data_IF_497438295279
#
_entry.id   IF_497438295279
#
_cell.length_a   1.000
_cell.length_b   1.000
_cell.length_c   1.000
_cell.angle_alpha   90.00
_cell.angle_beta   90.00
_cell.angle_gamma   90.00
#
_symmetry.space_group_name_H-M   'P 1'
#
loop_
_entity.id
_entity.type
_entity.pdbx_description
1 polymer ?
#
# COMPACT_ATOMS: atom_id res chain seq x y z
N UNK A 1 2.25 -16.95 4.60
CA UNK A 1 1.23 -15.65 3.97
C UNK A 1 1.25 -15.70 2.72
N UNK A 2 -0.44 -15.23 2.42
CA UNK A 2 -0.73 -14.94 1.16
C UNK A 2 -0.34 -13.20 1.19
N UNK A 3 0.06 -13.40 -0.47
CA UNK A 3 -0.17 -11.96 -1.16
C UNK A 3 -0.17 -11.99 -2.70
N UNK A 4 -1.25 -10.92 -2.15
CA UNK A 4 -2.29 -10.22 -4.10
C UNK A 4 -0.88 -9.31 -4.35
N UNK A 5 -0.58 -9.83 -6.02
CA UNK A 5 -0.12 -8.68 -6.58
C UNK A 5 -1.15 -8.68 -8.13
N UNK A 6 -1.11 -7.22 -8.43
CA UNK A 6 -1.86 -7.04 -9.53
C UNK A 6 -1.46 -6.29 -10.74
N UNK A 7 -1.70 -6.73 -12.05
CA UNK A 7 -0.93 -5.69 -13.38
C UNK A 7 -1.96 -5.50 -14.21
N UNK A 8 -2.00 -4.76 -14.81
CA UNK A 8 -3.03 -4.15 -15.47
C UNK A 8 -2.68 -3.49 -17.19
N UNK A 9 -3.24 -5.00 -18.14
CA UNK A 9 -2.54 -4.77 -19.41
C UNK A 9 -4.00 -4.24 -20.21
N UNK A 10 -3.01 -3.38 -20.84
CA UNK A 10 -4.23 -2.47 -21.81
C UNK A 10 -4.89 -3.26 -22.87
N UNK A 11 -5.96 -2.58 -23.24
CA UNK A 11 -6.46 -2.59 -24.38
C UNK A 11 -6.06 -1.69 -25.62
N UNK A 12 -5.43 -2.53 -26.68
CA UNK A 12 -5.44 -1.79 -27.95
C UNK A 12 -6.97 -0.86 -28.37
N UNK A 13 -6.93 0.27 -28.67
CA UNK A 13 -8.07 0.67 -28.98
C UNK A 13 -7.94 0.30 -30.13
N UNK A 14 -9.59 -0.41 -30.24
CA UNK A 14 -10.44 -0.96 -31.60
C UNK A 14 -11.79 -0.56 -31.14
N UNK A 15 -12.88 -0.95 -32.47
CA UNK A 15 -14.30 -1.21 -32.32
C UNK A 15 -14.87 -2.11 -31.70
N UNK A 16 -14.89 -1.58 -30.68
CA UNK A 16 -15.69 -2.92 -29.61
C UNK A 16 -16.44 -2.40 -28.77
N UNK A 17 -17.74 -3.01 -28.26
CA UNK A 17 -18.89 -2.74 -27.49
C UNK A 17 -18.76 -2.54 -26.19
N UNK A 18 -17.38 -1.95 -25.64
CA UNK A 18 -16.75 -2.31 -24.38
C UNK A 18 -18.25 -0.74 -23.39
N UNK A 19 -18.30 0.03 -24.05
CA UNK A 19 -19.31 1.08 -23.53
C UNK A 19 -20.69 0.65 -23.63
N UNK A 20 -21.24 -0.08 -24.01
CA UNK A 20 -22.83 -0.58 -23.87
C UNK A 20 -22.18 -1.73 -23.21
N UNK A 21 -21.79 -2.47 -22.70
CA UNK A 21 -21.69 -3.36 -21.71
C UNK A 21 -21.54 -2.78 -20.25
N UNK A 22 -20.54 -1.61 -19.73
CA UNK A 22 -19.93 -0.68 -19.05
C UNK A 22 -21.61 0.25 -18.70
N UNK A 23 -22.07 0.43 -19.37
CA UNK A 23 -23.33 1.26 -19.30
C UNK A 23 -24.80 0.28 -18.77
N UNK A 24 -24.70 -0.79 -19.06
CA UNK A 24 -25.52 -1.73 -18.81
C UNK A 24 -25.33 -2.24 -17.48
N UNK A 25 -23.75 -2.43 -17.00
CA UNK A 25 -23.48 -3.12 -15.58
C UNK A 25 -23.43 -2.04 -14.47
N UNK A 26 -23.19 -0.91 -14.87
CA UNK A 26 -23.34 0.07 -13.76
C UNK A 26 -24.81 0.52 -13.47
N UNK A 27 -25.56 0.34 -14.49
CA UNK A 27 -27.30 0.81 -14.45
C UNK A 27 -27.66 -0.43 -13.24
N UNK A 28 -27.17 -1.86 -13.69
CA UNK A 28 -27.57 -2.69 -12.74
C UNK A 28 -26.67 -2.77 -11.59
N UNK A 29 -25.64 -2.24 -11.38
CA UNK A 29 -24.87 -1.93 -9.93
C UNK A 29 -25.76 -0.93 -9.56
N UNK A 30 -26.26 0.52 -9.60
CA UNK A 30 -26.86 1.59 -9.40
C UNK A 30 -28.17 1.01 -9.27
N UNK A 31 -29.21 0.11 -9.66
CA UNK A 31 -30.27 0.10 -9.07
C UNK A 31 -29.81 -1.56 -7.71
N UNK A 32 -28.87 -2.04 -8.16
CA UNK A 32 -28.35 -3.08 -6.72
C UNK A 32 -28.28 -1.98 -5.42
N UNK A 33 -27.19 -1.17 -5.23
CA UNK A 33 -27.11 -0.26 -4.69
C UNK A 33 -28.61 0.44 -3.65
N UNK A 34 -29.36 0.67 -4.66
CA UNK A 34 -30.95 1.00 -4.14
C UNK A 34 -31.74 0.00 -3.10
N UNK A 35 -31.86 -1.26 -3.81
CA UNK A 35 -32.07 -2.55 -2.98
C UNK A 35 -31.68 -2.90 -1.85
N UNK A 36 -30.30 -3.04 -1.70
CA UNK A 36 -29.71 -3.20 -0.70
C UNK A 36 -29.94 -2.80 0.29
N UNK A 37 -29.67 -0.95 0.02
CA UNK A 37 -29.95 0.28 1.16
C UNK A 37 -30.69 -0.30 1.65
N UNK A 38 -32.00 -0.37 0.89
CA UNK A 38 -33.26 -0.40 1.51
C UNK A 38 -33.89 -1.57 2.62
N UNK A 39 -32.43 -2.73 1.89
CA UNK A 39 -32.56 -4.08 2.43
C UNK A 39 -31.85 -3.89 3.83
N UNK A 40 -30.41 -3.13 4.03
CA UNK A 40 -29.69 -3.32 4.79
C UNK A 40 -29.32 -3.66 6.40
N UNK A 41 -30.58 -3.48 6.75
CA UNK A 41 -30.88 -3.86 8.23
C UNK A 41 -31.18 -5.17 8.42
N UNK A 42 -31.92 -6.05 7.21
CA UNK A 42 -31.69 -7.24 7.15
C UNK A 42 -30.18 -8.10 6.79
N UNK A 43 -29.63 -7.68 5.91
CA UNK A 43 -28.88 -8.15 4.87
C UNK A 43 -27.17 -8.46 6.21
N UNK A 44 -27.64 -6.94 7.12
CA UNK A 44 -26.17 -6.62 7.74
C UNK A 44 -26.18 -7.31 9.39
N UNK A 45 -27.04 -7.71 9.67
CA UNK A 45 -27.44 -9.46 10.17
C UNK A 45 -26.96 -10.25 10.13
N UNK A 46 -26.48 -10.56 8.78
CA UNK A 46 -25.72 -12.30 8.32
C UNK A 46 -24.45 -12.25 8.30
N UNK A 47 -23.64 -12.30 9.48
CA UNK A 47 -22.24 -12.64 9.45
C UNK A 47 -21.85 -13.19 8.19
N UNK A 48 -22.14 -14.23 8.24
CA UNK A 48 -21.51 -15.09 7.08
C UNK A 48 -21.63 -14.29 5.55
N UNK A 49 -20.24 -14.03 4.66
CA UNK A 49 -20.23 -13.15 3.84
C UNK A 49 -20.79 -13.98 2.19
N UNK A 50 -20.72 -15.34 2.76
CA UNK A 50 -21.34 -16.41 1.17
C UNK A 50 -22.92 -16.32 1.57
N UNK A 51 -23.21 -16.29 2.60
CA UNK A 51 -25.12 -16.30 2.82
C UNK A 51 -25.51 -15.24 2.78
N UNK A 52 -24.53 -13.91 3.24
CA UNK A 52 -25.44 -12.98 2.74
C UNK A 52 -25.94 -12.40 1.46
N UNK A 53 -24.32 -12.71 0.80
CA UNK A 53 -24.28 -12.84 -0.77
C UNK A 53 -25.74 -13.22 -1.44
N UNK A 54 -25.60 -14.61 -0.78
CA UNK A 54 -26.96 -15.44 -1.05
C UNK A 54 -28.40 -15.29 -0.54
N UNK A 55 -28.71 -14.48 0.24
CA UNK A 55 -29.87 -13.69 0.66
C UNK A 55 -29.63 -12.37 -0.22
N UNK A 56 -29.33 -11.98 -0.42
CA UNK A 56 -28.68 -10.34 -1.72
C UNK A 56 -29.37 -10.86 -3.06
N UNK A 57 -28.56 -12.38 -3.41
CA UNK A 57 -28.74 -12.94 -5.05
C UNK A 57 -30.53 -13.17 -4.78
N UNK A 58 -31.13 -13.51 -3.27
CA UNK A 58 -32.79 -14.14 -3.70
C UNK A 58 -33.39 -13.00 -3.44
N UNK A 59 -32.90 -11.72 -3.24
CA UNK A 59 -34.10 -10.32 -3.48
C UNK A 59 -34.60 -10.35 -4.66
N UNK A 60 -33.37 -10.00 -5.27
CA UNK A 60 -33.71 -9.93 -6.96
C UNK A 60 -33.29 -11.10 -7.88
N UNK A 61 -32.75 -11.88 -7.92
CA UNK A 61 -33.33 -13.44 -8.97
C UNK A 61 -34.12 -13.99 -8.65
N UNK A 62 -34.76 -13.98 -9.50
CA UNK A 62 -36.02 -14.79 -9.36
C UNK A 62 -35.93 -16.84 -9.92
N UNK A 63 -36.26 -17.85 -9.30
CA UNK A 63 -36.08 -19.11 -9.99
C UNK A 63 -37.06 -19.86 -9.27
N UNK A 64 -37.41 -21.10 -9.87
CA UNK A 64 -38.11 -22.32 -9.64
C UNK A 64 -38.82 -22.53 -8.38
N UNK A 65 -37.66 -21.91 -7.11
CA UNK A 65 -37.86 -22.19 -5.93
C UNK A 65 -38.32 -20.75 -4.81
N UNK A 66 -37.65 -19.65 -5.53
CA UNK A 66 -37.28 -18.39 -4.96
C UNK A 66 -38.42 -17.29 -6.01
N UNK A 67 -39.13 -16.80 -5.40
CA UNK A 67 -39.76 -15.37 -5.65
C UNK A 67 -39.23 -14.27 -5.38
N UNK A 68 -38.31 -13.46 -6.42
CA UNK A 68 -37.91 -12.29 -6.04
C UNK A 68 -38.38 -11.43 -5.51
N UNK A 69 -38.12 -10.67 -4.91
CA UNK A 69 -38.85 -9.07 -3.95
C UNK A 69 -38.77 -7.91 -4.75
N UNK A 70 -37.91 -8.25 -5.49
CA UNK A 70 -37.60 -7.03 -6.90
C UNK A 70 -37.46 -7.34 -7.71
N UNK A 71 -37.80 -6.65 -8.97
CA UNK A 71 -38.31 -6.26 -10.40
C UNK A 71 -36.74 -6.61 -11.42
N UNK A 72 -35.54 -6.97 -10.86
CA UNK A 72 -34.34 -6.74 -11.07
C UNK A 72 -34.00 -7.73 -12.14
N UNK A 73 -34.80 -8.68 -12.68
CA UNK A 73 -34.30 -9.73 -13.73
C UNK A 73 -35.46 -9.46 -15.10
N UNK A 74 -36.38 -8.39 -14.52
CA UNK A 74 -37.16 -8.04 -15.40
C UNK A 74 -36.48 -6.48 -16.08
N UNK A 75 -35.84 -5.92 -15.65
CA UNK A 75 -35.05 -4.77 -15.67
C UNK A 75 -33.91 -4.98 -16.55
N UNK A 76 -33.33 -6.32 -16.28
CA UNK A 76 -32.04 -6.36 -16.90
C UNK A 76 -32.07 -8.01 -17.83
N UNK A 77 -33.61 -8.17 -18.71
CA UNK A 77 -33.16 -9.29 -18.92
C UNK A 77 -32.14 -9.88 -19.96
N UNK A 78 -31.51 -10.89 -19.72
CA UNK A 78 -30.21 -11.27 -20.85
C UNK A 78 -29.11 -10.92 -19.86
N UNK A 79 -29.08 -10.53 -18.43
CA UNK A 79 -28.20 -10.34 -18.45
C UNK A 79 -27.28 -11.58 -17.22
N UNK A 80 -25.95 -11.55 -17.76
CA UNK A 80 -25.17 -13.17 -17.60
C UNK A 80 -24.93 -13.14 -16.30
N UNK A 81 -25.41 -14.12 -15.50
CA UNK A 81 -25.38 -14.63 -14.54
C UNK A 81 -24.10 -14.17 -13.82
N UNK A 82 -22.93 -14.57 -14.00
CA UNK A 82 -21.85 -13.54 -13.74
C UNK A 82 -21.40 -12.59 -13.26
N UNK A 83 -22.38 -11.90 -14.37
CA UNK A 83 -22.17 -10.30 -14.21
C UNK A 83 -23.11 -9.88 -13.31
N UNK A 84 -24.38 -10.44 -13.36
CA UNK A 84 -24.89 -10.31 -11.62
C UNK A 84 -24.28 -10.41 -10.76
N UNK A 85 -23.88 -11.41 -10.61
CA UNK A 85 -23.20 -11.88 -9.39
C UNK A 85 -21.98 -10.82 -8.73
N UNK A 86 -21.65 -10.42 -9.86
CA UNK A 86 -20.41 -9.16 -10.13
C UNK A 86 -21.00 -7.77 -9.62
N UNK A 87 -21.93 -7.77 -10.44
CA UNK A 87 -22.90 -6.61 -9.61
C UNK A 87 -23.57 -6.41 -7.95
N UNK A 88 -24.00 -7.48 -8.03
CA UNK A 88 -23.98 -7.46 -6.44
C UNK A 88 -22.98 -7.55 -5.63
N UNK A 89 -22.12 -8.55 -5.67
CA UNK A 89 -20.46 -8.10 -4.60
C UNK A 89 -20.05 -6.49 -4.53
N UNK A 90 -20.42 -5.95 -5.79
CA UNK A 90 -20.05 -4.24 -6.24
C UNK A 90 -21.34 -3.46 -5.18
N UNK A 91 -22.41 -3.66 -5.38
CA UNK A 91 -23.49 -3.44 -4.71
C UNK A 91 -23.28 -3.29 -3.17
N UNK A 92 -23.25 -4.55 -2.83
CA UNK A 92 -22.99 -4.87 -0.95
C UNK A 92 -21.45 -4.39 -0.70
N UNK A 93 -20.72 -4.44 -1.51
CA UNK A 93 -19.31 -3.50 -0.90
C UNK A 93 -19.96 -1.89 -0.84
N UNK A 94 -20.32 -1.65 -1.70
CA UNK A 94 -21.00 0.03 -1.32
C UNK A 94 -21.54 0.55 -0.66
N UNK A 95 -22.43 -0.27 -0.33
CA UNK A 95 -23.81 -0.30 0.81
C UNK A 95 -22.93 -0.45 2.15
N UNK A 96 -22.30 -1.46 2.11
CA UNK A 96 -21.37 -1.87 3.45
C UNK A 96 -20.51 -0.57 3.51
N UNK A 97 -19.96 -0.17 2.52
CA UNK A 97 -18.40 0.38 2.77
C UNK A 97 -19.53 1.75 3.63
N UNK A 98 -20.93 2.58 3.28
CA UNK A 98 -21.64 3.54 3.32
C UNK A 98 -22.13 3.55 4.40
N UNK A 99 -22.47 2.32 5.26
CA UNK A 99 -23.10 2.05 6.68
C UNK A 99 -21.89 2.47 7.58
N UNK A 100 -20.70 1.48 7.38
CA UNK A 100 -19.69 1.75 7.96
C UNK A 100 -19.39 3.27 8.22
N UNK A 101 -19.29 3.93 7.19
CA UNK A 101 -18.80 5.40 7.10
C UNK A 101 -19.85 6.24 7.33
N UNK A 102 -20.89 6.34 7.63
CA UNK A 102 -22.17 6.71 8.15
C UNK A 102 -21.80 6.50 9.65
N UNK A 103 -21.83 5.09 10.55
CA UNK A 103 -21.63 5.19 11.63
C UNK A 103 -20.51 5.54 12.44
N UNK A 104 -19.41 5.93 11.69
CA UNK A 104 -17.95 6.78 12.03
C UNK A 104 -18.35 8.22 11.72
N UNK A 105 -19.29 8.61 11.32
CA UNK A 105 -19.90 9.69 11.06
C UNK A 105 -20.84 10.27 12.28
N UNK A 106 -21.86 9.44 12.84
CA UNK A 106 -22.55 9.48 13.65
C UNK A 106 -21.60 9.24 15.41
N UNK A 107 -20.69 8.67 15.49
CA UNK A 107 -19.90 9.03 16.50
C UNK A 107 -18.63 10.17 16.52
N UNK A 108 -19.05 11.36 15.72
CA UNK A 108 -18.25 12.64 15.22
C UNK A 108 -16.39 12.20 14.67
N UNK A 109 -16.72 10.96 14.09
CA UNK A 109 -14.81 10.13 13.61
C UNK A 109 -14.66 11.14 12.13
N UNK A 110 -15.50 11.73 11.67
CA UNK A 110 -15.89 11.94 10.28
C UNK A 110 -16.72 13.49 10.33
N UNK A 111 -16.01 14.54 9.59
CA UNK A 111 -16.32 16.06 9.12
C UNK A 111 -17.63 16.44 8.88
N UNK A 112 -17.74 15.66 7.86
CA UNK A 112 -18.75 15.55 6.67
C UNK A 112 -19.78 14.06 6.80
N UNK A 113 -21.19 14.34 6.61
CA UNK A 113 -22.10 13.16 6.09
C UNK A 113 -21.93 12.36 4.78
N UNK A 114 -21.03 11.37 5.45
CA UNK A 114 -21.26 10.68 3.56
C UNK A 114 -22.38 10.46 2.69
N UNK A 115 -22.29 10.18 1.76
CA UNK A 115 -23.20 10.06 0.63
C UNK A 115 -22.68 8.80 -0.16
N UNK A 116 -24.18 8.08 -0.10
CA UNK A 116 -24.71 6.70 -0.72
C UNK A 116 -24.31 7.36 -2.48
N UNK A 117 -23.35 6.42 -2.71
CA UNK A 117 -23.06 6.97 -4.16
C UNK A 117 -23.62 5.31 -5.17
N UNK A 118 -24.43 6.12 -5.96
CA UNK A 118 -25.15 4.95 -7.14
C UNK A 118 -23.67 5.24 -8.16
N UNK A 119 -23.24 3.96 -8.50
CA UNK A 119 -21.90 3.41 -8.78
C UNK A 119 -21.60 4.41 -10.56
N UNK A 120 -21.42 5.33 -10.88
CA UNK A 120 -20.78 5.79 -12.27
C UNK A 120 -19.63 5.34 -12.64
N UNK A 121 -18.25 4.28 -11.46
CA UNK A 121 -17.30 4.09 -11.56
C UNK A 121 -17.53 2.22 -11.80
N UNK A 122 -18.35 1.69 -11.07
CA UNK A 122 -18.58 0.39 -11.12
C UNK A 122 -17.62 -0.33 -12.50
N UNK A 123 -17.12 -1.42 -12.25
CA UNK A 123 -15.99 -2.52 -13.60
C UNK A 123 -16.31 -3.49 -12.87
N UNK A 124 -16.66 -4.35 -14.25
CA UNK A 124 -17.05 -5.85 -14.59
C UNK A 124 -16.20 -6.43 -13.80
N UNK A 125 -15.69 -7.44 -13.56
CA UNK A 125 -15.27 -8.81 -12.99
C UNK A 125 -15.80 -9.93 -14.33
N UNK A 126 -14.68 -10.26 -15.45
CA UNK A 126 -14.66 -11.01 -16.00
C UNK A 126 -14.12 -11.99 -16.27
N UNK A 127 -15.51 -13.10 -15.78
CA UNK A 127 -15.02 -14.55 -15.30
C UNK A 127 -14.61 -15.46 -15.97
N UNK A 128 -13.82 -16.49 -15.88
CA UNK A 128 -12.82 -17.39 -16.95
C UNK A 128 -13.65 -18.43 -17.57
N UNK A 129 -13.41 -18.39 -18.72
CA UNK A 129 -14.13 -19.20 -19.51
C UNK A 129 -16.14 -18.90 -19.97
N UNK A 130 -16.44 -18.41 -18.94
CA UNK A 130 -18.02 -17.67 -19.42
C UNK A 130 -18.12 -16.39 -19.88
N UNK A 131 -16.72 -15.51 -19.75
CA UNK A 131 -17.07 -14.13 -20.27
C UNK A 131 -15.57 -13.60 -20.23
N UNK A 132 -14.38 -14.27 -19.87
CA UNK A 132 -13.27 -13.82 -20.49
C UNK A 132 -12.58 -15.16 -21.06
N UNK A 133 -11.74 -15.37 -22.21
CA UNK A 133 -11.13 -16.58 -22.49
C UNK A 133 -9.57 -16.17 -22.91
N UNK A 134 -8.49 -16.38 -22.49
CA UNK A 134 -7.32 -16.63 -23.02
C UNK A 134 -7.52 -16.70 -24.35
N UNK A 135 -6.51 -16.02 -25.53
CA UNK A 135 -6.24 -16.22 -27.06
C UNK A 135 -4.69 -17.73 -26.62
N UNK A 136 -4.37 -18.24 -27.52
CA UNK A 136 -3.48 -18.79 -27.39
C UNK A 136 -2.34 -18.31 -27.03
N UNK A 137 -1.30 -18.79 -26.14
CA UNK A 137 0.03 -18.21 -25.21
C UNK A 137 0.86 -17.01 -25.85
N UNK A 138 0.97 -17.53 -27.29
CA UNK A 138 1.80 -16.72 -28.21
C UNK A 138 1.16 -16.02 -28.72
N UNK A 139 -0.29 -15.45 -28.60
CA UNK A 139 -0.84 -14.50 -28.88
C UNK A 139 -0.73 -13.21 -27.86
N UNK A 140 -1.08 -11.82 -28.76
CA UNK A 140 -1.44 -11.09 -27.67
C UNK A 140 -2.84 -10.41 -27.88
N UNK A 141 -3.89 -11.33 -27.20
CA UNK A 141 -5.23 -11.45 -27.17
C UNK A 141 -5.89 -11.73 -26.53
N UNK A 142 -7.46 -11.18 -26.25
CA UNK A 142 -8.39 -12.54 -25.39
C UNK A 142 -9.35 -12.50 -26.00
N UNK A 143 -10.38 -12.74 -25.61
CA UNK A 143 -11.76 -12.99 -26.31
C UNK A 143 -12.42 -12.49 -24.56
N UNK A 144 -13.28 -11.44 -24.50
CA UNK A 144 -14.37 -10.82 -23.83
C UNK A 144 -15.78 -11.23 -24.26
N UNK A 145 -16.70 -11.78 -23.62
CA UNK A 145 -18.21 -11.65 -23.71
C UNK A 145 -18.61 -10.12 -23.62
N UNK A 146 -18.89 -9.27 -24.79
CA UNK A 146 -19.62 -7.78 -24.43
C UNK A 146 -20.67 -7.90 -25.13
N UNK A 147 -21.72 -6.53 -24.48
CA UNK A 147 -22.93 -6.57 -24.79
C UNK A 147 -22.55 -5.31 -26.08
N UNK A 148 -23.25 -5.93 -27.56
CA UNK A 148 -23.46 -4.84 -28.79
C UNK A 148 -24.69 -4.22 -28.45
N UNK A 149 -25.38 -4.00 -27.54
CA UNK A 149 -26.37 -3.14 -27.89
C UNK A 149 -27.90 -4.22 -27.90
N UNK A 150 -27.79 -5.49 -28.31
CA UNK A 150 -28.64 -6.02 -28.37
C UNK A 150 -28.56 -7.77 -27.64
N UNK A 151 -27.19 -8.42 -27.73
CA UNK A 151 -26.85 -9.33 -27.47
C UNK A 151 -25.54 -9.42 -26.80
N UNK A 152 -25.53 -10.32 -26.48
CA UNK A 152 -23.88 -11.02 -25.39
C UNK A 152 -22.92 -11.63 -26.35
N UNK A 153 -22.30 -10.98 -27.44
CA UNK A 153 -21.24 -12.06 -27.98
C UNK A 153 -19.80 -12.10 -27.50
N UNK A 154 -19.53 -12.96 -27.95
CA UNK A 154 -17.50 -12.92 -27.60
C UNK A 154 -16.89 -11.97 -28.89
N UNK A 155 -16.08 -11.14 -28.13
CA UNK A 155 -15.54 -10.28 -29.25
C UNK A 155 -13.89 -10.51 -29.00
N UNK A 156 -12.97 -10.28 -29.69
CA UNK A 156 -11.42 -10.64 -29.75
C UNK A 156 -11.13 -9.33 -29.43
N UNK A 157 -10.05 -9.02 -28.60
CA UNK A 157 -9.67 -7.58 -28.03
C UNK A 157 -8.17 -8.10 -28.10
N UNK A 158 -7.38 -6.83 -28.78
CA UNK A 158 -6.29 -7.31 -28.71
C UNK A 158 -5.03 -6.44 -27.92
N UNK A 159 -4.44 -6.57 -27.31
CA UNK A 159 -3.62 -6.86 -25.98
C UNK A 159 -2.01 -6.07 -26.40
N UNK A 160 -1.49 -4.80 -25.21
CA UNK A 160 -0.61 -4.57 -25.46
C UNK A 160 0.44 -5.59 -25.59
N UNK A 161 1.50 -5.59 -26.63
CA UNK A 161 2.77 -6.71 -26.93
C UNK A 161 4.08 -6.67 -25.46
N UNK A 162 3.68 -5.19 -24.67
CA UNK A 162 4.74 -4.89 -23.83
C UNK A 162 4.22 -5.59 -22.53
N UNK A 163 3.07 -5.23 -22.79
CA UNK A 163 2.44 -5.64 -21.20
C UNK A 163 1.96 -7.27 -20.88
N UNK A 164 1.67 -7.72 -21.83
CA UNK A 164 1.80 -9.31 -21.99
C UNK A 164 3.25 -9.78 -21.90
N UNK A 165 3.89 -9.71 -22.76
CA UNK A 165 5.74 -10.23 -22.79
C UNK A 165 5.88 -9.80 -20.93
N UNK A 166 5.80 -9.01 -20.03
CA UNK A 166 5.75 -8.54 -18.43
C UNK A 166 5.11 -9.39 -18.14
N UNK A 167 3.80 -9.94 -18.43
CA UNK A 167 3.20 -10.83 -17.79
C UNK A 167 3.81 -12.52 -17.70
N UNK A 168 3.90 -12.82 -18.91
CA UNK A 168 4.67 -14.28 -19.41
C UNK A 168 5.77 -13.92 -18.72
N UNK A 169 6.76 -12.96 -18.77
CA UNK A 169 8.38 -13.29 -18.12
C UNK A 169 8.06 -13.18 -16.36
N UNK A 170 6.81 -12.40 -15.66
CA UNK A 170 7.14 -12.60 -14.56
C UNK A 170 5.72 -13.02 -13.81
N UNK A 171 5.46 -13.52 -14.15
CA UNK A 171 3.88 -14.26 -14.06
C UNK A 171 3.62 -15.34 -14.43
N UNK A 172 4.63 -16.22 -15.40
CA UNK A 172 4.26 -17.24 -15.80
C UNK A 172 3.94 -18.41 -15.06
N UNK A 173 3.35 -19.49 -14.76
CA UNK A 173 3.17 -20.80 -13.64
C UNK A 173 2.26 -20.08 -12.66
N UNK A 174 1.47 -19.18 -12.17
CA UNK A 174 1.16 -18.25 -11.60
C UNK A 174 -0.08 -18.52 -12.10
N UNK A 175 -1.22 -18.54 -10.97
CA UNK A 175 -2.71 -18.61 -11.00
C UNK A 175 -2.97 -17.23 -10.77
N UNK A 176 -3.54 -16.53 -11.89
CA UNK A 176 -4.52 -15.45 -12.38
C UNK A 176 -5.98 -15.53 -11.76
N UNK A 177 -6.01 -14.63 -11.10
CA UNK A 177 -8.07 -14.48 -10.99
C UNK A 177 -8.67 -14.07 -12.32
N UNK A 178 -9.61 -13.68 -12.20
CA UNK A 178 -11.10 -13.53 -13.45
C UNK A 178 -10.60 -11.96 -13.11
N UNK A 179 -10.07 -11.49 -14.41
CA UNK A 179 -9.84 -10.24 -14.67
C UNK A 179 -10.83 -9.30 -14.63
N UNK A 180 -10.03 -7.86 -14.20
CA UNK A 180 -11.55 -7.09 -13.80
C UNK A 180 -11.15 -6.16 -15.11
N UNK A 181 -11.94 -5.18 -15.85
CA UNK A 181 -12.04 -4.03 -16.40
C UNK A 181 -11.68 -3.32 -15.53
N UNK A 182 -10.53 -2.32 -16.12
CA UNK A 182 -10.53 -1.19 -15.34
C UNK A 182 -10.30 -0.03 -16.74
N UNK A 183 -10.75 1.22 -15.98
CA UNK A 183 -10.41 2.71 -16.80
C UNK A 183 -9.74 3.56 -16.61
N UNK A 184 -9.15 4.17 -17.15
CA UNK A 184 -7.97 4.90 -17.14
C UNK A 184 -8.13 6.05 -18.14
N UNK A 185 -8.34 7.34 -17.36
CA UNK A 185 -8.57 8.18 -18.76
C UNK A 185 -9.50 7.81 -19.65
N UNK A 186 -8.71 7.42 -20.72
CA UNK A 186 -9.22 7.25 -22.44
C UNK A 186 -9.16 5.75 -22.40
N UNK A 187 -8.84 5.19 -21.69
CA UNK A 187 -8.05 3.56 -21.90
C UNK A 187 -8.62 2.40 -21.04
N UNK A 188 -8.65 1.65 -21.64
CA UNK A 188 -9.11 0.55 -20.84
C UNK A 188 -8.36 -0.57 -20.47
N UNK A 189 -7.99 -1.85 -19.46
CA UNK A 189 -7.41 -2.40 -19.09
C UNK A 189 -7.74 -3.50 -18.49
N UNK A 190 -7.62 -4.40 -18.82
CA UNK A 190 -7.77 -5.85 -18.32
C UNK A 190 -7.10 -6.37 -17.24
N UNK A 191 -7.43 -5.90 -15.94
CA UNK A 191 -6.19 -6.08 -14.58
C UNK A 191 -6.22 -7.10 -14.13
N UNK A 192 -5.56 -8.45 -14.28
CA UNK A 192 -5.35 -9.41 -13.72
C UNK A 192 -4.31 -9.69 -11.92
N UNK A 193 -5.16 -10.57 -11.17
CA UNK A 193 -4.65 -10.03 -9.96
C UNK A 193 -3.57 -11.71 -9.66
N UNK A 194 -2.79 -11.80 -8.87
CA UNK A 194 -1.96 -13.16 -9.00
C UNK A 194 -1.60 -13.50 -6.86
N UNK A 195 -2.58 -14.15 -6.83
CA UNK A 195 -1.63 -14.93 -4.98
C UNK A 195 -0.95 -15.28 -4.85
N UNK A 196 0.04 -15.49 -4.22
CA UNK A 196 1.13 -16.18 -4.16
C UNK A 196 1.20 -16.49 -2.84
N UNK A 197 1.51 -17.68 -2.16
CA UNK A 197 2.15 -18.14 -0.80
C UNK A 197 3.49 -17.97 -0.61
N UNK A 198 3.88 -17.25 0.25
CA UNK A 198 5.17 -16.36 0.93
C UNK A 198 5.35 -17.10 2.16
N UNK A 199 6.70 -17.85 2.88
CA UNK A 199 7.00 -17.44 3.57
C UNK A 199 8.29 -16.43 3.74
N UNK A 200 8.05 -16.24 5.35
CA UNK A 200 8.90 -14.90 5.63
C UNK A 200 9.53 -15.32 6.40
N UNK A 201 11.40 -14.64 6.19
CA UNK A 201 12.35 -15.23 7.18
C UNK A 201 11.81 -15.67 8.74
N UNK A 202 12.32 -16.57 9.44
CA UNK A 202 12.03 -17.02 10.40
C UNK A 202 13.47 -17.43 11.66
N UNK A 203 14.48 -16.62 11.13
CA UNK A 203 15.78 -16.35 11.65
C UNK A 203 15.39 -15.64 13.37
N UNK A 204 16.74 -16.60 14.12
CA UNK A 204 16.32 -16.32 15.51
C UNK A 204 16.94 -14.59 15.39
N UNK A 205 16.21 -14.26 16.31
CA UNK A 205 17.15 -12.49 16.40
C UNK A 205 17.79 -12.18 16.90
N UNK A 206 19.02 -13.29 17.37
CA UNK A 206 20.49 -13.29 17.68
C UNK A 206 20.85 -13.17 15.98
N UNK A 207 20.90 -14.00 15.26
CA UNK A 207 21.03 -14.23 14.21
C UNK A 207 20.62 -13.33 12.85
N UNK A 208 19.86 -12.55 13.32
CA UNK A 208 19.14 -11.72 12.40
C UNK A 208 19.96 -10.51 11.64
N UNK A 209 20.45 -10.61 10.33
CA UNK A 209 20.72 -9.07 9.68
C UNK A 209 19.02 -8.40 9.57
N UNK A 210 19.36 -7.30 9.82
CA UNK A 210 18.39 -5.95 9.52
C UNK A 210 18.69 -4.53 8.61
N UNK A 211 17.50 -4.64 7.78
CA UNK A 211 17.98 -3.37 7.09
C UNK A 211 17.23 -1.97 7.70
N UNK A 212 17.74 -0.95 8.80
CA UNK A 212 16.82 -0.19 9.07
C UNK A 212 16.94 1.37 8.03
N UNK A 213 15.97 1.59 8.19
CA UNK A 213 15.70 2.58 7.38
C UNK A 213 15.00 4.09 8.03
N UNK A 214 15.72 5.04 7.39
CA UNK A 214 14.99 6.70 8.16
C UNK A 214 14.76 7.43 6.98
N UNK A 215 13.88 7.30 6.74
CA UNK A 215 13.20 8.28 5.13
C UNK A 215 13.28 9.98 5.70
N UNK A 216 13.94 10.03 4.69
CA UNK A 216 13.59 11.92 4.73
C UNK A 216 13.52 12.48 3.64
N UNK A 217 13.19 13.97 3.77
CA UNK A 217 12.94 14.74 2.53
C UNK A 217 14.05 15.48 1.81
N UNK A 218 14.71 15.65 2.52
CA UNK A 218 16.30 15.95 1.72
C UNK A 218 17.36 14.68 0.94
N UNK A 219 17.30 14.05 2.06
CA UNK A 219 17.86 12.35 1.32
C UNK A 219 17.08 11.82 1.67
N UNK A 220 16.35 11.44 0.51
CA UNK A 220 15.29 10.06 0.03
C UNK A 220 14.95 8.78 1.52
N UNK A 221 16.05 8.34 1.25
CA UNK A 221 16.30 7.30 2.63
C UNK A 221 17.92 7.10 3.18
N UNK A 222 18.23 6.91 4.37
CA UNK A 222 19.13 6.03 4.68
C UNK A 222 19.61 4.88 5.29
N UNK A 223 20.13 4.07 4.67
CA UNK A 223 20.04 2.54 4.91
C UNK A 223 20.87 2.08 6.00
N UNK A 224 20.87 1.50 6.79
CA UNK A 224 21.73 0.72 7.81
C UNK A 224 21.58 -0.79 7.98
N UNK A 225 22.67 -1.78 7.24
CA UNK A 225 22.78 -2.89 7.85
C UNK A 225 23.12 -3.32 8.94
N UNK A 226 22.49 -4.07 9.87
CA UNK A 226 22.78 -4.03 11.53
C UNK A 226 22.89 -5.39 11.89
N UNK A 227 23.42 -6.12 12.59
CA UNK A 227 23.12 -7.35 13.20
C UNK A 227 22.74 -6.95 14.76
N UNK A 228 22.36 -8.05 15.70
CA UNK A 228 21.64 -7.72 17.06
C UNK A 228 23.16 -7.67 17.88
N UNK A 229 24.01 -7.66 18.05
CA UNK A 229 25.33 -7.58 18.65
C UNK A 229 25.80 -5.71 18.57
N UNK A 230 24.97 -5.24 17.31
CA UNK A 230 25.36 -3.92 16.90
C UNK A 230 26.46 -4.15 15.84
N UNK A 231 26.85 -5.15 15.38
CA UNK A 231 27.54 -4.61 14.18
C UNK A 231 27.09 -4.02 12.92
N UNK A 232 27.85 -3.25 12.68
CA UNK A 232 27.53 -2.70 11.30
C UNK A 232 28.20 -3.19 9.68
N UNK A 233 27.43 -3.55 9.28
CA UNK A 233 27.93 -4.63 7.79
C UNK A 233 28.23 -3.47 6.80
N UNK A 234 26.86 -2.56 6.45
CA UNK A 234 26.99 -1.48 5.02
C UNK A 234 25.71 -0.45 5.88
N UNK A 235 26.07 0.76 4.62
CA UNK A 235 25.26 2.00 4.31
C UNK A 235 24.99 2.02 3.27
N UNK A 236 24.16 3.03 2.86
CA UNK A 236 24.11 3.38 1.82
C UNK A 236 22.62 4.39 1.67
N UNK A 237 23.15 5.87 1.52
CA UNK A 237 22.25 6.81 1.10
C UNK A 237 22.14 7.13 -0.27
N UNK A 238 20.12 7.05 -0.03
CA UNK A 238 19.69 6.77 -1.11
C UNK A 238 18.94 8.21 -2.02
N UNK A 239 19.21 8.47 -3.15
CA UNK A 239 18.78 10.04 -3.34
C UNK A 239 18.30 10.26 -4.73
N UNK A 240 17.17 10.01 -4.95
CA UNK A 240 17.02 10.61 -6.47
C UNK A 240 16.71 12.62 -6.87
N UNK A 241 18.01 13.44 -6.51
CA UNK A 241 17.74 14.53 -6.75
C UNK A 241 17.05 15.06 -8.20
N UNK A 242 17.99 14.56 -8.76
CA UNK A 242 17.18 14.77 -10.42
C UNK A 242 15.51 14.67 -10.90
N UNK A 243 14.86 14.05 -9.95
CA UNK A 243 13.47 13.46 -9.92
C UNK A 243 12.87 14.26 -8.93
N UNK A 244 13.20 14.50 -7.83
CA UNK A 244 13.09 15.45 -7.32
C UNK A 244 13.03 17.05 -7.85
N UNK A 245 14.40 17.52 -8.46
CA UNK A 245 14.44 19.03 -8.82
C UNK A 245 13.44 19.00 -9.85
N UNK A 246 13.18 18.04 -10.55
CA UNK A 246 12.18 17.72 -11.70
C UNK A 246 10.50 17.84 -11.56
N UNK A 247 10.50 17.37 -10.32
CA UNK A 247 9.21 17.69 -9.19
C UNK A 247 8.80 19.07 -9.28
N UNK A 248 9.72 19.48 -8.18
CA UNK A 248 9.85 21.03 -7.89
C UNK A 248 9.83 22.36 -9.37
N UNK A 249 10.31 21.80 -10.35
CA UNK A 249 10.29 22.81 -11.61
C UNK A 249 8.71 22.25 -12.16
N UNK A 250 7.97 21.40 -12.20
CA UNK A 250 6.65 20.89 -12.48
C UNK A 250 5.85 21.90 -11.35
N UNK A 251 5.85 21.91 -9.71
CA UNK A 251 5.80 22.39 -9.14
C UNK A 251 5.30 23.84 -9.21
N UNK A 252 6.17 24.47 -9.74
CA UNK A 252 6.86 26.19 -10.03
C UNK A 252 6.13 26.20 -11.07
N UNK A 253 6.19 25.39 -12.09
CA UNK A 253 5.16 26.22 -13.03
C UNK A 253 3.70 25.84 -12.91
N UNK A 254 2.50 25.08 -12.23
CA UNK A 254 1.46 25.14 -11.41
C UNK A 254 1.39 26.07 -10.59
N UNK A 255 2.25 26.71 -10.06
CA UNK A 255 1.86 27.91 -9.13
C UNK A 255 2.13 28.95 -9.99
N UNK A 256 2.78 29.22 -10.84
CA UNK A 256 2.74 30.40 -11.92
C UNK A 256 1.50 30.04 -12.52
N UNK A 257 1.20 28.88 -13.18
CA UNK A 257 0.00 29.03 -13.94
C UNK A 257 -1.80 29.05 -13.33
N UNK A 258 -1.18 29.09 -12.12
CA UNK A 258 -2.61 29.41 -11.38
C UNK A 258 -2.57 30.89 -10.96
N UNK A 259 -1.58 31.42 -10.79
CA UNK A 259 -1.62 32.79 -10.48
C UNK A 259 -2.11 33.45 -11.92
N UNK A 260 -1.64 33.44 -12.63
CA UNK A 260 -1.45 34.10 -13.93
C UNK A 260 -3.71 33.57 -14.88
N UNK A 261 -3.72 32.03 -14.56
CA UNK A 261 -5.26 31.54 -15.23
C UNK A 261 -6.15 31.21 -13.56
N UNK A 262 -6.02 31.25 -12.83
CA UNK A 262 -7.13 30.88 -11.39
C UNK A 262 -6.46 29.09 -11.28
N UNK A 263 -7.24 28.80 -10.13
CA UNK A 263 -7.29 27.44 -10.16
C UNK A 263 -7.75 25.92 -10.71
N UNK A 264 -8.69 26.78 -11.59
CA UNK A 264 -9.75 26.07 -12.31
C UNK A 264 -9.34 25.11 -13.53
N UNK A 265 -8.45 25.24 -14.38
CA UNK A 265 -7.45 24.76 -15.32
C UNK A 265 -6.43 23.85 -14.91
N UNK A 266 -5.95 23.34 -13.85
CA UNK A 266 -4.88 22.75 -13.71
C UNK A 266 -4.68 21.21 -13.11
N UNK A 267 -6.11 21.22 -13.25
CA UNK A 267 -5.86 19.25 -13.01
C UNK A 267 -5.20 18.14 -13.86
N UNK A 268 -4.90 18.71 -14.80
CA UNK A 268 -3.70 17.99 -15.84
C UNK A 268 -2.67 17.67 -15.30
N UNK A 269 -2.33 19.25 -14.91
CA UNK A 269 -0.96 19.61 -14.36
C UNK A 269 -0.23 18.92 -13.43
N UNK A 270 -1.60 19.17 -12.23
CA UNK A 270 -1.30 18.31 -10.75
C UNK A 270 -1.70 16.54 -11.46
N UNK A 271 -2.07 16.50 -12.11
CA UNK A 271 -1.92 14.64 -12.20
C UNK A 271 -0.72 14.76 -13.00
N UNK A 272 -0.05 14.89 -13.29
CA UNK A 272 1.55 14.73 -13.59
C UNK A 272 2.33 14.55 -12.77
N UNK A 273 2.01 16.03 -11.93
CA UNK A 273 2.92 16.08 -10.65
C UNK A 273 3.06 14.73 -9.66
N UNK A 274 1.52 14.59 -9.44
CA UNK A 274 1.12 13.37 -8.96
C UNK A 274 1.65 12.13 -9.18
N UNK A 275 1.95 11.45 -10.42
CA UNK A 275 2.32 10.96 -11.28
C UNK A 275 4.00 10.66 -11.02
N UNK A 276 4.84 11.58 -11.19
CA UNK A 276 6.21 11.90 -11.05
C UNK A 276 6.34 11.50 -9.65
N UNK A 277 5.44 11.88 -8.46
CA UNK A 277 5.84 11.89 -6.94
C UNK A 277 5.81 10.45 -6.74
N UNK A 278 4.56 9.88 -7.46
CA UNK A 278 4.24 8.25 -7.22
C UNK A 278 5.30 7.27 -7.88
N UNK A 279 5.92 8.33 -9.16
CA UNK A 279 7.14 7.33 -9.07
C UNK A 279 8.72 7.56 -9.07
N UNK A 280 8.70 8.16 -8.14
CA UNK A 280 10.34 8.57 -7.05
C UNK A 280 9.35 7.83 -5.83
N UNK A 281 8.28 7.83 -5.48
CA UNK A 281 7.91 6.61 -4.25
C UNK A 281 8.39 5.20 -4.34
N UNK A 282 8.35 5.21 -5.73
CA UNK A 282 8.01 3.40 -6.20
C UNK A 282 9.55 3.36 -6.44
N UNK A 283 10.83 4.34 -6.99
CA UNK A 283 12.13 4.42 -7.27
C UNK A 283 12.65 3.87 -6.01
N UNK A 284 11.98 5.10 -4.49
CA UNK A 284 12.62 4.68 -3.06
C UNK A 284 12.58 3.56 -2.79
N UNK A 285 11.27 2.53 -2.89
CA UNK A 285 10.86 1.70 -2.55
C UNK A 285 12.15 0.13 -2.69
N UNK A 286 12.11 0.72 -4.25
CA UNK A 286 12.65 -0.73 -4.90
C UNK A 286 14.31 -0.26 -4.42
N UNK A 287 15.00 0.67 -4.58
CA UNK A 287 15.92 0.76 -4.10
C UNK A 287 16.40 0.30 -2.68
N UNK A 288 15.48 0.85 -1.57
CA UNK A 288 15.87 0.22 -0.24
C UNK A 288 15.23 -1.61 -0.28
N UNK A 289 14.42 -1.76 -1.03
CA UNK A 289 14.04 -3.44 -0.93
C UNK A 289 15.31 -3.89 -1.68
N UNK A 290 15.77 -3.71 -2.31
CA UNK A 290 17.32 -3.94 -3.79
C UNK A 290 18.21 -3.95 -2.57
N UNK A 291 18.52 -3.21 -1.60
CA UNK A 291 19.89 -2.68 -0.78
C UNK A 291 19.65 -4.10 -0.02
N UNK A 292 18.82 -4.24 0.67
CA UNK A 292 18.12 -4.78 1.90
C UNK A 292 18.44 -6.03 1.63
N UNK A 293 18.17 -6.78 0.30
CA UNK A 293 18.11 -8.17 -0.32
C UNK A 293 19.50 -8.80 -0.55
N UNK A 294 20.49 -7.46 -1.56
CA UNK A 294 21.73 -7.69 -1.68
C UNK A 294 22.42 -7.94 -0.26
N UNK A 295 21.49 -7.30 0.98
CA UNK A 295 23.13 -7.74 2.13
C UNK A 295 21.95 -8.93 2.74
N UNK A 296 21.03 -9.72 2.32
CA UNK A 296 20.36 -10.89 2.51
C UNK A 296 19.49 -10.00 4.37
N UNK A 297 18.98 -9.47 4.45
CA UNK A 297 18.35 -9.12 5.66
C UNK A 297 17.09 -9.56 5.32
N UNK A 298 16.97 -10.26 6.93
CA UNK A 298 15.68 -11.08 7.30
C UNK A 298 14.35 -9.68 7.08
N UNK A 299 14.99 -8.55 7.95
CA UNK A 299 13.89 -7.50 8.01
C UNK A 299 14.45 -6.26 7.86
N UNK A 300 13.50 -5.51 7.06
CA UNK A 300 13.65 -4.23 7.29
C UNK A 300 12.68 -3.03 8.38
N UNK A 301 13.61 -2.53 8.70
CA UNK A 301 12.48 -1.67 10.02
C UNK A 301 12.88 -0.42 9.19
N UNK A 302 11.25 0.30 9.47
CA UNK A 302 11.04 1.66 9.44
C UNK A 302 10.87 2.26 10.97
N UNK A 303 10.66 3.38 11.08
CA UNK A 303 9.80 4.23 11.70
C UNK A 303 8.17 4.27 11.80
N UNK A 304 7.76 4.11 13.00
CA UNK A 304 6.25 4.52 12.97
C UNK A 304 6.21 6.08 12.55
N UNK A 305 6.05 6.41 11.57
CA UNK A 305 5.26 7.69 11.11
C UNK A 305 3.44 8.34 11.32
N UNK A 306 3.42 8.34 12.40
CA UNK A 306 2.16 9.14 12.02
C UNK A 306 1.71 10.57 12.39
N UNK A 307 1.40 11.39 11.27
CA UNK A 307 1.38 12.40 11.35
C UNK A 307 0.26 13.07 11.79
N UNK A 308 -0.29 12.97 13.25
CA UNK A 308 -1.46 13.48 13.73
C UNK A 308 -1.49 14.67 13.88
N UNK A 309 -2.51 15.92 13.37
CA UNK A 309 -1.98 17.19 13.51
C UNK A 309 -2.64 18.01 11.75
N UNK A 310 -2.90 19.43 12.42
CA UNK A 310 -2.97 19.85 10.73
C UNK A 310 -1.70 20.65 9.93
N UNK A 311 -1.10 20.08 9.33
CA UNK A 311 0.35 20.59 8.60
C UNK A 311 -0.05 22.29 8.34
N UNK A 312 0.61 23.19 9.12
CA UNK A 312 0.61 24.82 8.21
C UNK A 312 1.89 25.32 8.28
N UNK A 313 2.30 26.31 7.90
CA UNK A 313 3.26 27.11 7.17
C UNK A 313 4.13 27.03 6.02
N UNK A 314 5.03 27.23 6.14
CA UNK A 314 6.04 27.49 4.35
C UNK A 314 6.56 26.07 4.23
N UNK A 315 6.67 24.79 4.92
CA UNK A 315 6.97 23.38 4.40
C UNK A 315 5.68 22.63 4.29
N UNK A 316 4.52 22.84 4.34
CA UNK A 316 3.03 22.34 4.40
C UNK A 316 3.46 21.89 2.99
N UNK A 317 3.22 22.21 1.48
CA UNK A 317 3.89 21.76 0.88
C UNK A 317 4.57 19.99 0.22
N UNK A 318 5.84 20.93 0.95
CA UNK A 318 6.81 19.71 1.04
C UNK A 318 6.58 18.40 2.06
N UNK A 319 6.16 18.34 3.18
CA UNK A 319 5.07 17.60 3.89
C UNK A 319 4.17 16.83 3.50
N UNK A 320 3.04 17.24 2.58
CA UNK A 320 1.93 16.60 1.67
C UNK A 320 2.54 15.78 0.49
N UNK A 321 3.63 16.43 -0.51
CA UNK A 321 4.19 15.61 -1.14
C UNK A 321 6.02 14.83 -0.84
N UNK A 322 5.95 14.60 0.59
CA UNK A 322 6.56 13.23 0.88
C UNK A 322 5.55 12.12 1.06
N UNK A 323 6.26 11.22 0.85
CA UNK A 323 4.75 10.08 0.40
C UNK A 323 5.17 9.25 1.57
N UNK A 324 6.12 8.80 2.69
CA UNK A 324 6.59 8.45 3.49
C UNK A 324 5.46 7.01 3.73
N UNK A 325 4.56 7.14 4.02
CA UNK A 325 3.64 5.86 3.76
C UNK A 325 3.67 4.91 2.51
N UNK A 326 3.43 5.48 1.85
CA UNK A 326 3.28 5.16 0.17
C UNK A 326 4.78 4.19 -0.08
N UNK A 327 5.43 4.98 0.49
CA UNK A 327 7.07 4.56 0.32
C UNK A 327 6.87 2.93 1.31
N UNK A 328 6.54 3.52 2.42
CA UNK A 328 6.59 1.94 3.58
C UNK A 328 5.79 0.82 2.65
N UNK A 329 4.73 1.28 2.27
CA UNK A 329 4.08 0.45 2.00
C UNK A 329 4.01 -0.34 0.75
N UNK A 330 4.54 0.39 -0.10
CA UNK A 330 5.41 -0.20 -1.60
C UNK A 330 6.86 -1.35 -1.02
N UNK A 331 7.76 -0.45 -0.19
CA UNK A 331 8.70 -1.49 1.00
C UNK A 331 7.70 -3.03 0.99
N UNK A 332 6.93 -2.77 1.67
CA UNK A 332 6.01 -3.94 2.32
C UNK A 332 6.16 -4.94 1.47
N UNK A 333 4.97 -4.30 0.68
CA UNK A 333 4.58 -5.57 -0.58
C UNK A 333 5.97 -6.18 -1.66
N UNK A 334 6.76 -5.39 -1.74
CA UNK A 334 8.07 -5.67 -2.55
C UNK A 334 9.40 -6.71 -1.82
N UNK A 335 9.04 -6.55 -0.16
CA UNK A 335 10.40 -7.52 0.22
C UNK A 335 9.01 -8.29 0.55
N UNK A 336 8.39 -8.27 1.20
CA UNK A 336 7.10 -9.89 1.72
C UNK A 336 7.36 -10.70 0.61
N UNK A 337 7.43 -9.89 -0.87
CA UNK A 337 7.29 -10.97 -2.16
C UNK A 337 8.50 -11.82 -1.91
N UNK A 338 9.91 -11.11 -1.17
CA UNK A 338 11.29 -11.44 -1.38
C UNK A 338 11.22 -12.31 0.01
N UNK A 339 10.25 -12.65 0.44
CA UNK A 339 10.76 -13.45 2.11
C UNK A 339 10.73 -12.64 3.09
N UNK A 340 11.27 -11.26 3.00
CA UNK A 340 11.64 -10.47 3.99
C UNK A 340 10.77 -9.54 4.75
N UNK A 341 10.59 -9.55 6.21
CA UNK A 341 9.79 -9.45 7.13
C UNK A 341 9.83 -7.22 6.92
N UNK A 342 8.70 -6.75 7.53
CA UNK A 342 8.70 -5.55 7.90
C UNK A 342 8.15 -4.88 9.21
N UNK A 343 8.91 -4.35 10.00
CA UNK A 343 8.88 -3.75 11.46
C UNK A 343 8.86 -1.81 11.32
N UNK A 344 8.28 -2.06 12.62
CA UNK A 344 7.95 -0.58 12.78
C UNK A 344 8.60 -0.50 14.23
N UNK A 345 9.61 0.64 14.36
CA UNK A 345 9.86 1.45 15.73
C UNK A 345 9.09 2.54 15.94
N UNK A 346 9.05 3.27 17.18
CA UNK A 346 8.55 4.30 17.81
C UNK A 346 9.38 5.30 16.69
N UNK A 347 8.90 6.50 16.31
CA UNK A 347 9.88 7.93 15.75
C UNK A 347 10.22 8.39 16.71
N UNK A 348 9.87 8.77 17.95
CA UNK A 348 10.23 9.75 19.08
C UNK A 348 11.38 9.84 19.40
N UNK A 349 12.20 10.80 18.99
CA UNK A 349 13.39 10.95 19.47
C UNK A 349 14.73 10.29 18.49
N UNK A 350 14.26 9.56 17.43
CA UNK A 350 15.58 8.80 16.76
C UNK A 350 16.21 9.53 16.40
N UNK A 351 16.17 10.40 15.59
CA UNK A 351 16.89 12.01 14.93
C UNK A 351 16.94 12.67 15.95
N UNK A 352 16.89 12.73 17.69
CA UNK A 352 16.98 14.08 18.47
C UNK A 352 18.06 13.56 19.38
N UNK A 353 18.28 12.01 19.41
CA UNK A 353 19.59 11.69 20.19
C UNK A 353 20.70 11.38 19.44
N UNK A 354 22.03 10.82 19.67
CA UNK A 354 23.11 11.39 18.69
C UNK A 354 23.17 9.22 19.57
N UNK A 355 23.59 8.45 18.00
CA UNK A 355 23.22 7.22 18.52
C UNK A 355 24.62 6.33 19.55
N UNK A 356 25.64 7.20 20.07
CA UNK A 356 26.51 7.01 20.78
C UNK A 356 26.33 6.92 22.24
N UNK A 357 24.73 7.79 22.41
CA UNK A 357 24.79 7.67 24.08
C UNK A 357 24.69 9.23 24.42
N UNK A 358 25.58 10.41 24.08
CA UNK A 358 26.16 11.41 24.53
C UNK A 358 24.80 12.13 24.36
N UNK A 359 23.49 12.06 24.20
CA UNK A 359 22.59 13.07 24.58
C UNK A 359 21.57 13.69 22.94
N UNK A 360 20.91 14.80 23.50
CA UNK A 360 20.52 15.49 22.40
C UNK A 360 21.53 16.07 21.21
N UNK A 361 21.22 15.88 20.19
CA UNK A 361 22.19 16.37 18.85
C UNK A 361 21.55 17.86 18.85
N UNK A 362 22.78 18.73 18.16
CA UNK A 362 22.64 20.27 17.84
C UNK A 362 22.87 20.06 16.25
N UNK A 363 21.18 20.28 15.62
CA UNK A 363 21.52 20.38 13.99
C UNK A 363 22.28 21.68 13.36
N UNK A 364 22.94 21.99 12.39
CA UNK A 364 23.45 22.34 11.58
C UNK A 364 22.10 23.50 10.93
N UNK A 365 22.34 24.86 11.48
CA UNK A 365 21.30 25.63 10.18
C UNK A 365 21.70 25.75 9.32
N UNK A 366 22.76 26.01 8.69
CA UNK A 366 22.97 25.69 7.05
C UNK A 366 22.87 24.36 6.45
N UNK A 367 22.95 23.59 6.91
CA UNK A 367 23.18 21.92 6.72
C UNK A 367 22.42 20.98 7.78
N UNK A 368 20.76 21.05 7.49
CA UNK A 368 19.94 20.41 8.50
C UNK A 368 20.61 18.57 8.26
N UNK A 369 21.13 18.20 7.55
CA UNK A 369 21.81 16.93 7.20
C UNK A 369 22.99 16.65 8.24
N UNK A 370 23.12 17.60 8.61
CA UNK A 370 24.61 17.62 10.01
C UNK A 370 24.21 17.80 11.13
N UNK A 371 24.96 17.24 12.52
CA UNK A 371 24.62 17.67 13.61
C UNK A 371 25.76 17.68 14.13
N UNK A 372 25.37 18.06 15.35
CA UNK A 372 27.59 18.06 16.02
C UNK A 372 26.60 17.33 17.83
N UNK A 373 26.95 16.58 18.26
CA UNK A 373 26.80 15.35 19.17
C UNK A 373 27.27 16.30 20.60
N UNK A 374 27.21 15.84 21.87
CA UNK A 374 27.41 16.69 22.82
C UNK A 374 28.64 16.26 23.05
N UNK A 375 29.68 15.49 22.72
CA UNK A 375 31.55 15.35 22.88
C UNK A 375 31.98 16.20 21.27
N UNK A 376 31.12 16.93 20.78
CA UNK A 376 31.65 17.87 19.71
C UNK A 376 32.07 17.02 18.71
N UNK A 377 31.46 15.56 18.57
CA UNK A 377 31.50 14.83 17.18
C UNK A 377 31.05 15.57 16.13
N UNK A 378 30.76 16.32 14.80
CA UNK A 378 29.97 16.59 14.02
C UNK A 378 29.74 14.62 13.12
N UNK A 379 28.45 14.95 12.74
CA UNK A 379 27.57 13.41 12.35
C UNK A 379 27.15 13.69 11.01
N UNK A 380 26.83 13.05 10.24
CA UNK A 380 24.96 12.86 9.94
C UNK A 380 23.84 12.37 10.34
N UNK A 381 22.83 13.59 10.54
CA UNK A 381 21.65 13.03 12.01
C UNK A 381 21.02 11.89 11.04
N UNK A 382 20.47 11.60 9.84
CA UNK A 382 19.81 10.54 9.09
C UNK A 382 20.31 9.42 9.14
N UNK A 383 21.80 9.26 9.29
CA UNK A 383 22.77 8.27 9.56
C UNK A 383 22.63 7.90 11.24
N UNK A 384 22.81 9.07 12.03
CA UNK A 384 22.25 8.68 13.39
C UNK A 384 21.27 8.00 14.04
N UNK A 385 20.50 8.49 13.15
CA UNK A 385 18.43 8.30 13.07
C UNK A 385 18.75 6.74 12.75
N UNK A 386 19.18 6.07 11.63
CA UNK A 386 18.76 4.88 11.05
C UNK A 386 19.80 3.79 12.02
N UNK A 387 20.87 4.43 12.48
CA UNK A 387 21.32 3.62 13.87
C UNK A 387 20.25 2.95 14.92
N UNK A 388 19.56 4.67 15.63
CA UNK A 388 18.70 4.32 16.48
C UNK A 388 17.32 3.21 16.26
N UNK A 389 17.11 3.48 14.66
CA UNK A 389 15.70 2.76 14.52
C UNK A 389 16.10 1.11 14.74
N UNK A 390 17.24 0.25 14.04
CA UNK A 390 18.18 -0.76 14.29
C UNK A 390 18.05 -0.90 15.79
N UNK A 391 18.59 -0.23 16.69
CA UNK A 391 18.69 -0.18 17.88
C UNK A 391 17.50 -0.54 18.43
N UNK A 392 16.93 0.27 18.29
CA UNK A 392 15.31 -0.06 18.99
C UNK A 392 14.17 -1.39 18.77
N UNK A 393 14.57 -1.91 17.32
CA UNK A 393 14.01 -2.70 16.73
C UNK A 393 14.70 -4.47 17.56
N UNK A 394 15.90 -3.93 17.84
CA UNK A 394 16.96 -5.31 18.63
C UNK A 394 16.81 -5.25 19.73
N UNK A 395 16.57 -3.80 20.51
CA UNK A 395 16.53 -4.12 22.08
C UNK A 395 14.81 -5.14 22.51
N UNK A 396 14.12 -4.01 21.24
CA UNK A 396 12.51 -4.74 21.86
C UNK A 396 12.62 -6.48 21.26
N UNK A 397 13.38 -6.91 20.39
CA UNK A 397 13.07 -8.15 20.33
C UNK A 397 13.88 -9.12 20.92
N UNK A 398 15.07 -8.54 21.25
CA UNK A 398 15.73 -9.20 22.23
C UNK A 398 15.31 -9.63 23.82
N UNK A 399 14.43 -8.17 24.55
CA UNK A 399 14.23 -8.38 25.72
C UNK A 399 12.60 -9.02 25.18
N UNK A 400 11.73 -9.49 24.35
CA UNK A 400 10.33 -9.55 24.26
C UNK A 400 10.45 -11.19 24.87
N UNK A 401 11.65 -12.16 25.08
CA UNK A 401 11.35 -13.65 25.62
C UNK A 401 11.27 -13.38 26.99
N UNK A 402 11.72 -12.78 27.79
CA UNK A 402 12.75 -12.97 29.03
C UNK A 402 10.95 -12.34 30.00
N UNK A 403 10.90 -13.10 31.29
CA UNK A 403 9.92 -12.19 31.95
C UNK A 403 10.26 -11.38 32.68
N UNK A 404 8.82 -10.75 33.55
CA UNK A 404 9.05 -9.36 33.50
C UNK A 404 10.13 -9.10 34.69
N UNK A 405 10.53 -10.13 35.74
CA UNK A 405 11.85 -10.16 36.71
C UNK A 405 12.83 -10.14 35.90
N UNK A 406 13.58 -10.91 35.07
CA UNK A 406 14.56 -10.83 34.18
C UNK A 406 14.72 -9.28 33.49
N UNK A 407 13.49 -8.91 32.92
CA UNK A 407 13.91 -8.04 32.22
C UNK A 407 14.24 -6.72 33.38
N UNK A 408 13.27 -6.86 34.58
CA UNK A 408 14.02 -5.86 35.44
C UNK A 408 14.87 -5.69 35.49
N UNK A 409 15.98 -7.21 35.88
CA UNK A 409 16.96 -7.18 36.52
C UNK A 409 18.11 -6.22 34.68
N UNK A 410 17.64 -6.71 34.07
CA UNK A 410 18.15 -6.70 32.36
C UNK A 410 18.05 -4.62 32.86
N UNK A 411 17.12 -3.87 32.59
CA UNK A 411 16.80 -2.50 32.85
C UNK A 411 17.73 -1.75 34.19
N UNK A 412 17.69 -2.61 35.18
CA UNK A 412 18.60 -1.86 36.12
C UNK A 412 20.23 -1.89 35.85
N UNK A 413 20.56 -2.96 34.75
CA UNK A 413 21.93 -2.59 34.42
C UNK A 413 21.99 -1.58 33.25
N UNK A 414 20.93 -1.64 32.50
CA UNK A 414 21.02 -0.49 31.06
C UNK A 414 19.31 -0.13 31.40
N UNK A 415 20.11 0.97 32.06
CA UNK A 415 18.38 2.11 32.47
C UNK A 415 17.70 2.34 31.17
N UNK A 416 18.55 2.90 30.29
CA UNK A 416 18.05 3.47 29.03
C UNK A 416 16.79 2.64 28.66
N UNK A 417 17.15 1.22 28.56
CA UNK A 417 16.49 0.58 28.11
C UNK A 417 14.86 0.41 28.20
N UNK A 418 14.81 0.39 29.52
CA UNK A 418 13.39 0.69 29.96
C UNK A 418 12.50 1.68 29.05
N UNK A 419 13.09 2.80 28.50
CA UNK A 419 12.19 4.22 27.81
C UNK A 419 12.20 3.16 26.11
N UNK A 420 11.53 2.51 25.72
CA UNK A 420 11.43 2.23 24.19
C UNK A 420 11.80 3.89 23.74
N UNK A 421 11.19 4.86 23.98
CA UNK A 421 11.51 6.19 23.00
C UNK A 421 12.66 6.96 23.20
N UNK A 422 13.73 6.46 23.80
CA UNK A 422 14.77 7.17 24.05
C UNK A 422 15.95 5.99 24.15
N UNK A 423 15.87 4.87 23.75
CA UNK A 423 17.07 3.66 23.25
C UNK A 423 17.48 4.58 22.19
N UNK A 424 18.77 4.09 22.18
CA UNK A 424 20.29 4.58 21.29
C UNK A 424 20.46 3.18 20.69
N UNK A 425 21.84 3.72 19.93
CA UNK A 425 22.74 2.48 19.12
C UNK A 425 23.68 1.89 20.35
N UNK A 426 23.79 2.98 21.15
CA UNK A 426 25.08 2.62 22.27
C UNK A 426 24.26 1.76 22.88
N UNK A 427 22.90 1.80 23.58
CA UNK A 427 22.17 0.96 24.16
C UNK A 427 21.85 -0.08 23.68
N UNK A 428 22.11 -0.45 22.61
CA UNK A 428 22.20 -2.17 22.06
C UNK A 428 23.43 -2.94 22.55
N UNK A 429 24.64 -2.01 22.54
CA UNK A 429 25.70 -2.41 22.41
C UNK A 429 25.98 -2.90 24.02
N UNK A 430 25.62 -2.24 24.88
CA UNK A 430 25.31 -2.68 26.41
C UNK A 430 24.50 -3.63 26.59
N UNK A 431 23.36 -3.56 25.80
CA UNK A 431 22.75 -4.68 26.60
C UNK A 431 22.85 -5.92 25.89
N UNK A 432 23.66 -6.45 24.87
CA UNK A 432 24.13 -7.40 23.92
C UNK A 432 25.33 -7.54 25.15
N UNK A 433 26.17 -6.97 25.94
CA UNK A 433 27.18 -7.68 26.49
C UNK A 433 27.06 -7.43 27.69
N UNK A 434 25.54 -7.24 27.98
CA UNK A 434 25.08 -7.62 29.67
C UNK A 434 24.32 -9.21 29.43
N UNK A 435 23.56 -9.31 28.46
CA UNK A 435 23.34 -11.17 27.85
C UNK A 435 24.59 -11.95 27.64
N UNK A 436 25.22 -11.40 27.05
CA UNK A 436 26.49 -12.48 26.69
C UNK A 436 26.64 -12.71 28.56
N UNK A 437 27.13 -11.61 29.21
CA UNK A 437 27.63 -12.32 30.53
C UNK A 437 26.90 -13.28 31.23
N UNK A 438 25.31 -13.35 31.14
CA UNK A 438 24.61 -14.10 31.35
C UNK A 438 24.47 -15.01 30.74
N UNK A 439 25.31 -15.54 30.00
CA UNK A 439 25.51 -16.77 29.06
C UNK A 439 26.11 -17.51 29.70
N UNK A 440 27.06 -16.89 30.22
CA UNK A 440 28.14 -17.67 30.42
C UNK A 440 28.68 -18.11 32.13
N UNK A 441 27.50 -17.03 32.98
CA UNK A 441 27.28 -17.68 34.49
C UNK A 441 26.11 -18.85 34.20
#
# INVERSE_FOLDING_TARGET
MQITSSYGVEIKKQNIPIRHTLRIYRSAVSYLVQVYAESWEELSQIDNIQKRFNAAEHLVHETKKNRAKYDFDLRFPRLPSYLRRSAIQHALGSVSSYETRLGLWERGKLTGKPKLVCENHAMPVFYRNVMYKAADEQEDAAYLKLYDGRDWKWFRVNLFHTDMEYLRKNWAGKKASAPTLEKRHHRYFLRFSYTEEISLSKTDVKEQTICSVDLGINTDAVCTILRADGTVLGRKFINFSSDKDRLYHVLGRIRRFQREHGSRQVQSRWAYAKRLNTELARRIAAAVTAYALENRADVIVFEYLEMSGRISGNKKQKLHLWRKRDIQKLCEHQAHRKGIRISRVSARNTSRLAYDGSGAVVRDPGNHSLCTFQTGKRYNCDLSAAYNIGARYFIRELLKPFSETERSSLEAKVPSVKRRTSCVYADLRLLHAELEKCRIA
#
